data_IF_525671934279
#
_entry.id   IF_525671934279
#
_cell.length_a   1.000
_cell.length_b   1.000
_cell.length_c   1.000
_cell.angle_alpha   90.00
_cell.angle_beta   90.00
_cell.angle_gamma   90.00
#
_symmetry.space_group_name_H-M   'P 1'
#
loop_
_entity.id
_entity.type
_entity.pdbx_description
1 polymer ?
#
# COMPACT_ATOMS: atom_id res chain seq x y z
N UNK A 1 3.29 4.64 -15.79
CA UNK A 1 3.80 3.43 -14.78
C UNK A 1 2.64 3.67 -13.54
N UNK A 2 2.37 3.01 -12.86
CA UNK A 2 1.14 3.23 -11.89
C UNK A 2 2.34 3.22 -10.93
N UNK A 3 2.53 4.21 -9.89
CA UNK A 3 3.44 4.74 -9.20
C UNK A 3 2.37 4.01 -7.35
N UNK A 4 3.33 3.03 -7.22
CA UNK A 4 2.59 2.00 -6.13
C UNK A 4 2.55 3.03 -4.74
N UNK A 5 2.35 2.18 -3.92
CA UNK A 5 2.11 3.28 -2.46
C UNK A 5 2.89 3.86 -1.61
N UNK A 6 2.82 5.35 -2.04
CA UNK A 6 3.87 6.06 -0.61
C UNK A 6 3.25 5.59 0.87
N UNK A 7 4.50 5.15 1.74
CA UNK A 7 4.46 5.51 3.16
C UNK A 7 4.52 6.85 3.42
N UNK A 8 3.24 7.04 4.24
CA UNK A 8 2.75 8.22 4.48
C UNK A 8 3.03 8.30 6.24
N UNK A 9 3.42 7.51 6.67
CA UNK A 9 3.85 6.89 8.59
C UNK A 9 4.08 5.76 8.89
N UNK A 10 4.84 5.57 9.50
CA UNK A 10 5.43 4.47 10.27
C UNK A 10 5.34 4.14 11.80
N UNK A 11 5.11 3.55 12.01
CA UNK A 11 4.49 3.10 13.70
C UNK A 11 6.40 3.09 14.70
N UNK A 12 6.21 3.44 15.33
CA UNK A 12 7.77 3.23 16.35
C UNK A 12 7.37 2.00 17.10
N UNK A 13 8.28 1.57 16.98
CA UNK A 13 9.26 0.22 17.42
C UNK A 13 8.25 -1.24 16.76
N UNK A 14 8.08 -0.58 15.55
CA UNK A 14 6.61 -1.50 14.37
C UNK A 14 8.07 -2.78 13.39
N UNK A 15 7.58 -3.50 13.22
CA UNK A 15 8.90 -4.40 12.31
C UNK A 15 8.85 -3.31 10.78
N UNK A 16 8.10 -2.84 10.41
CA UNK A 16 8.62 -1.88 9.20
C UNK A 16 9.68 -0.86 9.73
N UNK A 17 9.47 -0.17 11.04
CA UNK A 17 10.82 0.64 11.64
C UNK A 17 11.85 -0.17 11.49
N UNK A 18 12.20 -1.25 11.88
CA UNK A 18 12.95 -2.07 12.65
C UNK A 18 13.64 -2.30 11.36
N UNK A 19 13.06 -2.56 10.47
CA UNK A 19 13.58 -3.22 8.96
C UNK A 19 13.86 -1.72 7.86
N UNK A 20 13.56 -0.78 8.62
CA UNK A 20 14.19 0.85 8.41
C UNK A 20 13.20 1.54 7.30
N UNK A 21 12.28 0.88 7.21
CA UNK A 21 10.94 1.96 5.98
C UNK A 21 10.79 2.98 6.95
N UNK A 22 10.36 4.09 5.74
CA UNK A 22 10.30 5.76 6.25
C UNK A 22 9.01 6.22 5.82
N UNK A 23 8.15 7.09 6.19
CA UNK A 23 7.74 7.95 5.72
C UNK A 23 8.25 8.69 4.56
N UNK A 24 7.37 8.64 3.27
CA UNK A 24 7.92 9.32 1.89
C UNK A 24 8.46 7.94 1.20
N UNK A 25 8.88 6.62 1.56
CA UNK A 25 8.98 5.37 0.89
C UNK A 25 8.05 5.30 -0.16
N UNK A 26 8.53 4.64 -1.42
CA UNK A 26 7.48 4.45 -2.65
C UNK A 26 7.81 2.46 -2.68
N UNK A 27 6.36 1.93 -2.25
CA UNK A 27 6.61 0.80 -2.56
C UNK A 27 6.13 0.17 -3.83
N UNK A 28 7.21 -0.33 -4.81
CA UNK A 28 7.24 -0.94 -5.90
C UNK A 28 6.15 -1.77 -6.01
N UNK A 29 6.49 -2.88 -4.79
CA UNK A 29 5.91 -4.22 -5.18
C UNK A 29 6.36 -5.12 -3.55
N UNK A 30 5.07 -5.57 -3.36
CA UNK A 30 5.66 -6.89 -1.95
C UNK A 30 5.12 -8.11 -3.05
N UNK A 31 5.85 -9.03 -2.31
CA UNK A 31 6.79 -10.05 -3.05
C UNK A 31 6.29 -10.66 -4.40
N UNK A 32 7.14 -9.76 -5.33
CA UNK A 32 7.03 -9.71 -6.45
C UNK A 32 5.68 -9.12 -7.18
N UNK A 33 4.40 -8.41 -6.12
CA UNK A 33 3.26 -7.94 -7.09
C UNK A 33 3.12 -6.75 -6.83
N UNK A 34 2.84 -5.88 -7.36
CA UNK A 34 2.27 -4.38 -7.03
C UNK A 34 1.19 -4.56 -6.45
N UNK A 35 0.84 -3.63 -5.14
CA UNK A 35 -0.09 -3.38 -4.75
C UNK A 35 -1.02 -2.33 -5.32
N UNK A 36 -2.23 -2.92 -5.57
CA UNK A 36 -2.69 -1.72 -6.44
C UNK A 36 -3.88 -0.92 -5.89
N UNK A 37 -4.24 -1.53 -4.71
CA UNK A 37 -5.63 -1.11 -3.88
C UNK A 37 -4.77 -1.39 -2.40
N UNK A 38 -5.26 -0.94 -1.33
CA UNK A 38 -5.39 -0.86 0.12
C UNK A 38 -5.92 -2.46 0.35
N UNK A 39 -6.82 -2.92 0.01
CA UNK A 39 -7.03 -4.45 0.34
C UNK A 39 -5.62 -5.44 0.08
N UNK A 40 -4.92 -5.45 -1.43
CA UNK A 40 -3.95 -6.01 -1.94
C UNK A 40 -2.88 -5.81 -0.83
N UNK A 41 -2.32 -4.77 -0.75
CA UNK A 41 -1.59 -4.03 0.32
C UNK A 41 -1.98 -4.87 1.33
N UNK A 42 -3.00 -5.11 1.96
CA UNK A 42 -3.29 -5.59 3.50
C UNK A 42 -2.58 -6.81 3.59
N UNK A 43 -2.99 -7.84 2.38
CA UNK A 43 -3.33 -9.38 1.76
C UNK A 43 -1.79 -9.42 1.58
N UNK A 44 -1.10 -9.01 0.69
CA UNK A 44 0.19 -9.18 0.43
C UNK A 44 1.62 -9.00 1.71
N UNK A 45 1.14 -7.97 2.68
CA UNK A 45 1.77 -7.87 4.46
C UNK A 45 1.18 -8.73 5.20
N UNK A 46 0.87 -9.72 4.62
CA UNK A 46 0.20 -10.66 6.12
C UNK A 46 1.29 -11.38 6.39
N UNK A 47 1.96 -11.63 6.00
CA UNK A 47 2.68 -13.46 6.08
C UNK A 47 3.73 -12.69 6.94
N UNK A 48 4.56 -13.91 7.76
CA UNK A 48 5.52 -13.53 8.35
C UNK A 48 6.85 -12.41 7.75
N UNK A 49 7.31 -13.25 6.93
CA UNK A 49 8.31 -12.21 5.81
C UNK A 49 7.62 -11.79 4.59
N UNK A 50 8.20 -10.11 4.68
CA UNK A 50 7.41 -9.37 3.43
C UNK A 50 8.11 -8.57 3.01
N UNK A 51 8.91 -9.54 1.31
CA UNK A 51 9.96 -8.88 0.90
C UNK A 51 9.31 -7.08 -0.34
N UNK A 52 9.54 -6.47 0.14
CA UNK A 52 9.18 -5.39 -0.14
C UNK A 52 10.45 -4.66 -1.45
N UNK A 53 9.65 -4.06 -2.34
CA UNK A 53 10.52 -3.27 -3.22
C UNK A 53 10.01 -1.65 -2.78
N UNK A 54 11.30 -1.20 -2.96
CA UNK A 54 10.93 0.56 -2.17
C UNK A 54 11.90 0.94 -2.96
N UNK A 55 11.73 2.37 -3.44
CA UNK A 55 11.86 3.14 -4.07
C UNK A 55 12.26 4.49 -3.10
N UNK A 56 13.31 5.25 -2.49
CA UNK A 56 13.59 6.46 -1.74
C UNK A 56 14.49 7.12 -2.69
N UNK A 57 14.07 8.41 -3.29
CA UNK A 57 15.11 9.18 -3.49
C UNK A 57 15.30 9.37 -4.90
N UNK A 58 14.60 8.12 -5.99
CA UNK A 58 15.40 7.92 -7.02
C UNK A 58 15.89 6.48 -6.91
N UNK A 59 16.18 5.99 -5.90
CA UNK A 59 17.28 4.96 -5.17
C UNK A 59 15.90 3.76 -5.50
N UNK A 60 15.95 2.14 -5.53
CA UNK A 60 15.66 1.45 -6.03
C UNK A 60 16.27 -0.01 -5.29
N UNK A 61 15.97 -0.53 -3.79
CA UNK A 61 16.14 -1.19 -3.34
C UNK A 61 15.08 -1.95 -2.61
N UNK A 62 15.31 -3.25 -2.24
CA UNK A 62 14.20 -4.36 -1.73
C UNK A 62 14.91 -4.66 -0.05
N UNK A 63 13.98 -4.40 0.44
CA UNK A 63 13.82 -4.42 2.05
C UNK A 63 13.01 -5.60 2.27
N UNK A 64 13.66 -6.91 3.13
CA UNK A 64 12.68 -7.87 3.78
C UNK A 64 12.38 -7.47 5.44
N UNK A 65 11.19 -6.96 5.62
CA UNK A 65 10.77 -7.16 6.46
C UNK A 65 9.91 -8.48 7.59
N UNK A 66 10.60 -8.81 8.21
CA UNK A 66 10.19 -9.92 9.54
C UNK A 66 9.66 -9.70 10.56
N UNK A 67 8.28 -10.20 10.59
CA UNK A 67 6.96 -9.99 11.97
C UNK A 67 6.54 -11.18 12.76
N UNK A 68 6.00 -11.51 13.39
CA UNK A 68 5.36 -12.64 13.53
C UNK A 68 3.94 -12.22 12.93
N UNK A 69 3.78 -13.73 12.96
CA UNK A 69 2.26 -14.10 12.14
C UNK A 69 1.06 -13.69 12.97
N UNK A 70 0.38 -12.42 12.15
CA UNK A 70 -0.56 -11.76 12.52
C UNK A 70 0.02 -10.33 13.33
N UNK A 71 0.78 -9.68 13.10
CA UNK A 71 1.54 -8.65 13.39
C UNK A 71 1.00 -7.87 12.53
N UNK A 72 0.98 -6.68 12.78
CA UNK A 72 0.91 -5.10 11.83
C UNK A 72 2.24 -5.16 11.22
N UNK A 73 2.30 -4.92 10.21
CA UNK A 73 3.75 -4.23 9.50
C UNK A 73 3.98 -3.30 9.89
N UNK A 74 2.55 -2.46 10.26
CA UNK A 74 3.19 -0.81 10.77
C UNK A 74 3.99 -0.04 10.34
N UNK A 75 3.65 -0.41 8.59
CA UNK A 75 3.73 1.02 7.57
C UNK A 75 1.82 1.51 7.03
N UNK A 76 2.09 2.79 7.27
CA UNK A 76 0.48 3.46 6.40
C UNK A 76 0.95 3.71 5.11
N UNK A 77 -0.08 3.83 3.89
CA UNK A 77 0.00 3.97 2.68
C UNK A 77 -0.98 4.88 2.29
N UNK A 78 -0.88 6.31 1.82
CA UNK A 78 -2.19 6.97 1.54
C UNK A 78 -2.86 5.92 0.92
N UNK A 79 -4.10 5.95 1.59
CA UNK A 79 -5.42 5.40 0.63
C UNK A 79 -5.92 6.01 -0.26
N UNK A 80 -5.79 7.63 -0.36
CA UNK A 80 -7.00 8.33 -1.35
C UNK A 80 -5.90 8.29 -3.10
N UNK A 81 -4.51 7.70 -2.93
CA UNK A 81 -4.26 7.45 -3.97
C UNK A 81 -3.97 6.39 -4.73
N UNK A 82 -4.54 5.39 -3.80
CA UNK A 82 -5.51 3.94 -3.98
C UNK A 82 -6.50 3.34 -4.58
N UNK A 83 -7.49 4.24 -3.71
CA UNK A 83 -9.11 4.49 -4.38
C UNK A 83 -9.65 5.56 -5.39
N UNK A 84 -8.98 5.90 -6.53
CA UNK A 84 -9.97 6.63 -7.59
C UNK A 84 -11.24 6.07 -7.46
N UNK A 85 -12.22 6.89 -7.17
CA UNK A 85 -13.80 6.59 -7.26
C UNK A 85 -13.74 5.44 -8.59
N UNK A 86 -13.99 3.81 -8.23
CA UNK A 86 -14.31 3.17 -8.88
C UNK A 86 -15.36 3.50 -9.77
N UNK A 87 -15.90 3.86 -10.99
CA UNK A 87 -16.77 4.33 -11.81
C UNK A 87 -17.36 2.61 -11.85
N UNK A 88 -18.67 2.34 -11.41
CA UNK A 88 -19.64 1.67 -11.89
C UNK A 88 -20.19 1.64 -12.99
N UNK A 89 -20.01 0.78 -13.84
CA UNK A 89 -20.30 1.18 -15.68
C UNK A 89 -21.78 0.31 -15.44
N UNK A 90 -22.51 -0.22 -14.60
CA UNK A 90 -23.80 -0.90 -14.50
C UNK A 90 -25.19 0.41 -14.58
N UNK A 91 -25.46 0.44 -15.53
CA UNK A 91 -26.53 1.36 -16.20
C UNK A 91 -27.46 1.33 -15.39
N UNK A 92 -27.49 1.39 -13.99
CA UNK A 92 -28.52 1.36 -12.79
C UNK A 92 -29.56 2.69 -13.05
N UNK A 93 -30.97 2.58 -12.78
CA UNK A 93 -31.80 3.81 -12.56
C UNK A 93 -31.28 4.55 -11.45
N UNK A 94 -30.80 4.14 -10.28
CA UNK A 94 -30.30 3.92 -9.26
C UNK A 94 -28.83 4.48 -9.08
N UNK A 95 -28.01 4.88 -9.99
CA UNK A 95 -26.71 4.90 -9.64
C UNK A 95 -26.48 6.18 -8.95
N UNK A 96 -25.93 6.03 -7.47
CA UNK A 96 -25.39 6.73 -6.58
C UNK A 96 -24.08 7.52 -7.06
N UNK A 97 -23.03 6.80 -8.01
CA UNK A 97 -22.01 7.37 -8.44
C UNK A 97 -21.81 8.58 -9.23
N UNK A 98 -23.39 8.48 -10.15
CA UNK A 98 -23.72 9.41 -11.49
C UNK A 98 -24.30 10.63 -10.44
N UNK A 99 -24.71 10.58 -9.25
CA UNK A 99 -25.30 11.48 -8.68
C UNK A 99 -24.54 12.60 -7.76
N UNK A 100 -23.00 11.82 -7.51
CA UNK A 100 -22.29 12.78 -6.80
C UNK A 100 -22.47 13.90 -7.48
N UNK A 101 -22.11 15.16 -6.66
CA UNK A 101 -21.81 16.61 -7.12
C UNK A 101 -21.03 16.87 -7.83
N UNK A 102 -20.59 17.81 -8.46
CA UNK A 102 -19.11 18.12 -9.24
C UNK A 102 -18.51 18.86 -8.64
#
# INVERSE_FOLDING_TARGET
MVAGPQIVAVASGSPAERAGLRPGDQVAAIAGEAPRDVIRWQLLSDGAEVPLEVERGGTSFTVVVSKLEGEPLGAEVDAAVFDGVQTCDNHCEFCFVHQLPR
#
